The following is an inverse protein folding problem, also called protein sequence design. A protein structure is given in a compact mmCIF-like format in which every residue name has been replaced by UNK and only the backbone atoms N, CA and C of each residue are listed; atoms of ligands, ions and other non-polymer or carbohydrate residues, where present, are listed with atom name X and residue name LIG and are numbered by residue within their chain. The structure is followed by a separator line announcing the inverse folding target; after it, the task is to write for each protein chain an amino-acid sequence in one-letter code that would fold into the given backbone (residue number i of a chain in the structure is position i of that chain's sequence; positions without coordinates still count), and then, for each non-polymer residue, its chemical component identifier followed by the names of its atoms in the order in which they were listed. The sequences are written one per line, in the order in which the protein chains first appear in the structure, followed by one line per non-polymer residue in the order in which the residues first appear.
data_IF_868707273067
#
_entry.id   IF_868707273067
#
_cell.length_a   1.000
_cell.length_b   1.000
_cell.length_c   1.000
_cell.angle_alpha   90.00
_cell.angle_beta   90.00
_cell.angle_gamma   90.00
#
_symmetry.space_group_name_H-M   'P 1'
#
loop_
_entity.id
_entity.type
_entity.pdbx_description
1 polymer ?
#
# COMPACT_ATOMS: atom_id res chain seq x y z
N UNK A 1 -6.00 -7.78 17.10
CA UNK A 1 -5.77 -6.37 16.14
C UNK A 1 -4.25 -6.21 16.40
N UNK A 2 -3.55 -6.64 14.95
CA UNK A 2 -2.38 -6.29 14.48
C UNK A 2 -2.25 -5.33 14.15
N UNK A 3 -1.41 -3.90 14.69
CA UNK A 3 -1.24 -2.43 13.51
C UNK A 3 -0.32 -2.38 12.75
N UNK A 4 -0.62 -2.73 11.82
CA UNK A 4 0.44 -2.22 10.54
C UNK A 4 0.99 -0.91 10.17
N UNK A 5 1.97 -0.83 9.96
CA UNK A 5 2.62 0.44 9.14
C UNK A 5 2.38 0.54 7.68
N UNK A 6 3.10 1.68 7.31
CA UNK A 6 2.75 1.63 5.49
C UNK A 6 3.53 0.66 4.74
N UNK A 7 4.65 0.12 5.69
CA UNK A 7 5.62 -0.66 4.99
C UNK A 7 4.87 -2.16 5.05
N UNK A 8 4.74 -2.69 6.14
CA UNK A 8 3.67 -3.80 6.60
C UNK A 8 2.81 -4.33 5.87
N UNK A 9 2.14 -2.85 5.59
CA UNK A 9 0.15 -2.80 4.55
C UNK A 9 1.08 -3.28 3.57
N UNK A 10 1.94 -2.45 2.72
CA UNK A 10 2.40 -2.73 1.57
C UNK A 10 3.08 -4.06 1.34
N UNK A 11 3.72 -4.64 2.17
CA UNK A 11 4.22 -6.46 2.12
C UNK A 11 3.14 -6.91 2.05
N UNK A 12 2.00 -7.31 2.87
CA UNK A 12 0.56 -7.85 3.44
C UNK A 12 0.18 -7.64 1.97
N UNK A 13 0.17 -6.64 1.43
CA UNK A 13 -0.74 -6.32 -0.04
C UNK A 13 0.20 -6.46 -1.11
N UNK A 14 1.73 -6.96 -1.09
CA UNK A 14 2.87 -7.10 -1.89
C UNK A 14 2.45 -5.91 -3.21
N UNK A 15 2.44 -4.56 -2.76
CA UNK A 15 2.09 -3.52 -3.67
C UNK A 15 3.46 -2.61 -3.14
N UNK A 16 3.70 -1.71 -4.05
CA UNK A 16 4.70 -0.68 -3.72
C UNK A 16 4.35 0.32 -2.75
N UNK A 17 4.89 0.21 -1.66
CA UNK A 17 4.96 1.45 -0.40
C UNK A 17 4.55 2.60 -0.97
N UNK A 18 4.73 3.36 -2.32
CA UNK A 18 5.09 4.48 -2.78
C UNK A 18 3.18 4.64 -3.15
N UNK A 19 2.14 3.41 -3.74
CA UNK A 19 1.65 3.45 -4.69
C UNK A 19 0.49 3.66 -3.26
N UNK A 20 0.88 2.74 -2.12
CA UNK A 20 0.24 2.60 -0.66
C UNK A 20 0.18 4.37 -0.34
N UNK A 21 1.37 4.64 -0.07
CA UNK A 21 1.36 6.18 0.60
C UNK A 21 0.27 7.02 -0.47
N UNK A 22 0.76 7.29 -1.91
CA UNK A 22 -0.66 7.92 -2.89
C UNK A 22 -1.74 7.69 -2.52
N UNK A 23 -2.13 6.40 -2.04
CA UNK A 23 -3.62 5.86 -2.05
C UNK A 23 -4.02 6.08 -0.39
N UNK A 24 -3.33 6.14 0.53
CA UNK A 24 -3.29 6.64 1.85
C UNK A 24 -3.37 8.40 1.41
N UNK A 25 -2.75 9.07 1.17
CA UNK A 25 -2.76 10.28 0.70
C UNK A 25 -4.07 10.93 -0.03
N UNK A 26 -4.80 10.09 -0.53
CA UNK A 26 -6.28 10.40 -1.33
C UNK A 26 -7.42 10.12 -0.64
N UNK A 27 -7.21 9.08 0.70
CA UNK A 27 -7.92 8.63 1.81
C UNK A 27 -8.75 7.71 1.34
N UNK A 28 -8.33 7.24 0.45
CA UNK A 28 -8.59 5.89 0.00
C UNK A 28 -8.33 4.31 0.26
N UNK A 29 -7.61 4.24 1.60
CA UNK A 29 -7.12 3.34 1.84
C UNK A 29 -7.96 3.46 3.76
N UNK A 30 -8.43 2.29 4.50
CA UNK A 30 -8.73 2.44 6.06
C UNK A 30 -7.36 2.44 6.69
N UNK A 31 -7.33 3.92 6.81
CA UNK A 31 -5.84 4.04 8.05
C UNK A 31 -6.72 4.78 9.29
N UNK A 32 -6.22 4.19 10.30
CA UNK A 32 -6.35 4.90 11.97
C UNK A 32 -5.08 5.81 11.67
N UNK A 33 -5.75 7.01 11.97
CA UNK A 33 -4.84 8.07 12.74
C UNK A 33 -4.25 8.45 13.81
N UNK A 34 -3.69 7.78 14.59
CA UNK A 34 -3.37 7.66 15.92
C UNK A 34 -2.02 8.73 16.00
N UNK A 35 -2.80 10.16 16.06
CA UNK A 35 -1.85 11.56 16.29
C UNK A 35 -0.78 11.64 15.22
N UNK A 36 0.10 11.54 15.49
CA UNK A 36 1.43 11.73 14.28
C UNK A 36 1.48 10.30 13.55
N UNK A 37 0.87 8.78 13.85
CA UNK A 37 1.19 8.06 13.29
C UNK A 37 -0.02 7.49 12.54
N UNK A 38 0.44 7.20 11.12
CA UNK A 38 -0.84 6.41 10.57
C UNK A 38 -0.19 4.92 11.04
N UNK A 39 -1.75 3.89 11.19
CA UNK A 39 -1.49 3.05 11.41
C UNK A 39 -2.75 2.24 10.84
N UNK A 40 -2.50 0.90 10.20
CA UNK A 40 -3.52 0.42 9.14
C UNK A 40 -4.04 -0.91 9.83
N UNK A 41 -5.22 -1.21 9.90
CA UNK A 41 -5.78 -2.52 10.39
C UNK A 41 -5.39 -3.59 9.12
N UNK A 42 -4.89 -4.77 9.30
CA UNK A 42 -4.40 -6.12 8.82
C UNK A 42 -5.76 -6.35 8.23
N UNK A 43 -6.82 -6.18 8.76
CA UNK A 43 -8.01 -7.04 8.61
C UNK A 43 -8.92 -6.20 7.80
N UNK A 44 -9.02 -4.66 7.84
CA UNK A 44 -9.66 -3.79 6.76
C UNK A 44 -8.70 -3.90 5.74
N UNK A 45 -7.74 -3.38 6.11
CA UNK A 45 -7.00 -3.64 4.73
C UNK A 45 -6.98 -5.00 3.48
N UNK A 46 -7.54 -5.84 3.98
CA UNK A 46 -7.60 -7.27 3.61
C UNK A 46 -8.77 -6.87 2.81
N UNK A 47 -9.82 -6.79 3.61
CA UNK A 47 -11.24 -7.05 3.12
C UNK A 47 -11.52 -5.37 2.01
N UNK A 48 -10.88 -4.46 2.42
CA UNK A 48 -10.21 -3.07 1.09
C UNK A 48 -9.91 -3.73 -0.12
N UNK A 49 -9.15 -4.11 0.08
CA UNK A 49 -8.43 -4.70 -1.21
C UNK A 49 -9.01 -5.98 -1.79
N UNK A 50 -9.65 -6.80 -1.45
CA UNK A 50 -10.77 -7.73 -1.63
C UNK A 50 -11.90 -6.81 -2.87
N UNK A 51 -12.26 -5.62 -2.37
CA UNK A 51 -13.06 -4.48 -2.72
C UNK A 51 -12.82 -4.33 -4.22
N UNK A 52 -11.42 -3.88 -3.87
CA UNK A 52 -10.62 -2.94 -5.12
C UNK A 52 -10.45 -4.42 -6.14
N UNK A 53 -10.26 -5.69 -6.04
CA UNK A 53 -10.26 -6.26 -7.36
C UNK A 53 -10.80 -6.25 -8.10
N UNK A 54 -12.67 -6.02 -7.87
CA UNK A 54 -13.93 -5.97 -8.70
C UNK A 54 -13.74 -4.82 -9.68
N UNK A 55 -13.02 -3.56 -8.89
CA UNK A 55 -12.82 -2.39 -9.93
C UNK A 55 -11.90 -2.44 -11.05
N UNK A 56 -11.48 -3.46 -11.47
CA UNK A 56 -10.77 -3.41 -12.67
C UNK A 56 -10.66 -2.25 -13.51
N UNK A 57 -11.13 -1.06 -13.85
CA UNK A 57 -11.16 -0.19 -14.90
C UNK A 57 -9.93 1.08 -14.54
N UNK A 58 -9.32 0.52 -13.76
CA UNK A 58 -8.24 1.76 -13.10
C UNK A 58 -6.75 1.93 -14.13
N UNK A 59 -6.75 1.93 -15.35
CA UNK A 59 -5.21 2.82 -15.63
C UNK A 59 -4.50 3.29 -15.26
N UNK A 60 -3.21 2.94 -14.50
CA UNK A 60 -2.13 3.16 -14.38
C UNK A 60 -1.66 2.65 -13.52
N UNK A 61 -1.07 1.34 -13.45
CA UNK A 61 -0.10 0.74 -12.47
C UNK A 61 1.01 -0.16 -13.25
N UNK A 62 1.61 0.07 -14.05
CA UNK A 62 2.44 -0.29 -14.94
C UNK A 62 3.87 0.69 -15.15
N UNK A 63 4.34 1.74 -14.64
CA UNK A 63 5.86 1.84 -14.84
C UNK A 63 6.53 2.07 -13.42
N UNK A 64 7.37 1.05 -13.46
CA UNK A 64 9.01 0.67 -12.35
C UNK A 64 8.95 -0.34 -12.60
N UNK A 65 10.22 -0.87 -13.12
CA UNK A 65 11.63 -1.54 -12.27
C UNK A 65 12.42 -0.32 -12.62
N UNK A 66 12.89 0.26 -11.34
CA UNK A 66 14.09 0.80 -11.60
C UNK A 66 14.98 0.50 -10.51
N UNK A 67 15.78 -1.36 -11.07
CA UNK A 67 16.96 -2.10 -10.87
C UNK A 67 17.93 -0.92 -10.32
N UNK A 68 17.94 -0.88 -8.73
CA UNK A 68 19.20 -0.39 -7.73
C UNK A 68 20.70 -1.17 -8.37
N UNK A 69 21.30 -0.55 -8.92
CA UNK A 69 22.76 -1.56 -9.52
C UNK A 69 23.43 -2.01 -8.42
N UNK A 70 23.92 -3.35 -8.65
CA UNK A 70 25.28 -3.96 -7.79
C UNK A 70 25.89 -4.69 -8.57
N UNK A 71 26.86 -3.79 -9.48
CA UNK A 71 27.77 -4.53 -10.29
C UNK A 71 29.07 -3.77 -10.04
N UNK A 72 29.67 -4.27 -8.96
CA UNK A 72 30.99 -2.90 -8.80
C UNK A 72 32.44 -4.21 -9.55
N UNK A 73 33.04 -3.95 -10.25
CA UNK A 73 33.81 -4.75 -10.98
C UNK A 73 35.67 -4.22 -9.88
#
# INVERSE_FOLDING_TARGET
MAWLTIEEAAQLLRVKVSWLYDRTRRNAVPHTKLGKYLRFDAGELTEWAKSFHQDGRGRGAARGPVSVSENRH
#
